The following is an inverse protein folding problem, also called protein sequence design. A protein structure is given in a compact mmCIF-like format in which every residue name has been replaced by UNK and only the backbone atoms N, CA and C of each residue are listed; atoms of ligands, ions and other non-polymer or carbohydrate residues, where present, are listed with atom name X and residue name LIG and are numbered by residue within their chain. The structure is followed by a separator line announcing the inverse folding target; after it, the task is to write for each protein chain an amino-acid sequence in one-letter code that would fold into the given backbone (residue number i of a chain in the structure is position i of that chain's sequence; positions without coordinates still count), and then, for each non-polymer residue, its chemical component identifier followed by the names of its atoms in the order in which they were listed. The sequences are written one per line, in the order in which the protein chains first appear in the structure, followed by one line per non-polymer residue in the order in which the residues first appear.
data_IF_009331838320
#
_entry.id   IF_009331838320
#
_cell.length_a   1.000
_cell.length_b   1.000
_cell.length_c   1.000
_cell.angle_alpha   90.00
_cell.angle_beta   90.00
_cell.angle_gamma   90.00
#
_symmetry.space_group_name_H-M   'P 1'
#
loop_
_entity.id
_entity.type
_entity.pdbx_description
1 polymer ?
#
# COMPACT_ATOMS: atom_id res chain seq x y z
N UNK A 1 5.79 55.02 -24.55
CA UNK A 1 6.56 53.61 -25.61
C UNK A 1 7.40 53.04 -25.13
N UNK A 2 7.70 52.10 -24.56
CA UNK A 2 8.88 51.28 -24.56
C UNK A 2 8.30 49.88 -24.51
N UNK A 3 8.41 49.12 -25.64
CA UNK A 3 8.16 47.30 -25.83
C UNK A 3 9.55 46.97 -26.13
N UNK A 4 9.96 45.72 -24.92
CA UNK A 4 11.71 45.36 -25.39
C UNK A 4 11.29 44.07 -25.61
N UNK A 5 11.40 44.12 -27.06
CA UNK A 5 12.06 42.11 -27.50
C UNK A 5 13.32 42.15 -26.68
N UNK A 6 12.85 40.38 -26.57
CA UNK A 6 14.23 39.14 -25.78
C UNK A 6 13.82 38.41 -26.80
N UNK A 7 15.14 37.78 -27.21
CA UNK A 7 15.30 37.14 -27.98
C UNK A 7 15.44 35.53 -27.48
N UNK A 8 15.24 34.45 -28.30
CA UNK A 8 14.79 32.80 -28.78
C UNK A 8 16.58 32.22 -28.22
N UNK A 9 16.27 30.81 -27.92
CA UNK A 9 16.90 30.18 -27.89
C UNK A 9 18.21 29.59 -27.56
N UNK A 10 18.66 28.33 -27.23
CA UNK A 10 19.24 27.14 -27.48
C UNK A 10 19.95 26.33 -25.78
N UNK A 11 19.21 24.94 -25.95
CA UNK A 11 20.59 24.03 -25.69
C UNK A 11 20.06 23.10 -26.22
N UNK A 12 20.95 22.35 -26.68
CA UNK A 12 20.95 21.29 -27.38
C UNK A 12 20.50 19.48 -26.42
N UNK A 13 19.51 18.88 -27.49
CA UNK A 13 19.51 17.45 -27.20
C UNK A 13 21.05 16.73 -27.82
N UNK A 14 21.19 15.78 -27.15
CA UNK A 14 22.37 14.87 -27.66
C UNK A 14 22.15 13.12 -28.31
N UNK A 15 21.84 13.32 -29.57
CA UNK A 15 21.15 11.84 -30.12
C UNK A 15 22.76 11.29 -30.34
N UNK A 16 23.10 10.50 -29.62
CA UNK A 16 23.97 9.21 -29.79
C UNK A 16 23.39 8.46 -31.08
N UNK A 17 24.33 7.95 -31.97
CA UNK A 17 23.94 7.30 -33.24
C UNK A 17 24.74 6.19 -32.92
N UNK A 18 24.00 5.04 -33.25
CA UNK A 18 25.04 3.84 -34.05
C UNK A 18 24.44 2.56 -34.06
N UNK A 19 23.73 2.30 -35.19
CA UNK A 19 23.41 1.07 -35.66
C UNK A 19 24.57 0.08 -36.01
N UNK A 20 24.46 -1.37 -35.86
CA UNK A 20 25.65 -2.25 -36.71
C UNK A 20 25.22 -3.70 -36.36
N UNK A 21 24.46 -4.12 -36.99
CA UNK A 21 24.20 -5.54 -36.88
C UNK A 21 24.85 -6.85 -37.57
N UNK A 22 25.57 -7.74 -36.67
CA UNK A 22 26.30 -8.39 -37.34
C UNK A 22 27.13 -9.57 -36.53
N UNK A 23 26.66 -10.89 -37.01
CA UNK A 23 27.25 -12.52 -36.85
C UNK A 23 27.20 -13.05 -35.26
N UNK A 24 26.62 -14.12 -35.64
CA UNK A 24 26.51 -15.32 -34.67
C UNK A 24 27.83 -15.67 -34.42
N UNK A 25 28.10 -16.19 -33.41
CA UNK A 25 29.36 -17.17 -32.83
C UNK A 25 28.39 -18.48 -31.99
N UNK A 26 28.31 -19.86 -32.75
CA UNK A 26 27.87 -20.67 -31.87
C UNK A 26 28.83 -21.62 -31.46
N UNK A 27 29.61 -21.67 -29.77
CA UNK A 27 30.24 -22.45 -29.31
C UNK A 27 29.49 -22.92 -28.56
N UNK A 28 29.63 -24.77 -28.81
CA UNK A 28 29.68 -25.89 -27.99
C UNK A 28 31.28 -26.11 -27.61
N UNK A 29 30.43 -26.33 -26.23
CA UNK A 29 31.86 -26.75 -25.36
C UNK A 29 30.98 -27.83 -24.06
N UNK A 30 30.97 -29.33 -24.74
CA UNK A 30 31.08 -30.66 -23.73
C UNK A 30 32.15 -30.46 -23.45
N UNK A 31 31.97 -30.82 -21.72
CA UNK A 31 33.18 -31.80 -21.29
C UNK A 31 32.43 -32.70 -20.01
N UNK A 32 32.84 -33.75 -19.75
CA UNK A 32 32.57 -34.84 -19.68
C UNK A 32 32.84 -35.16 -17.79
N UNK A 33 31.88 -35.82 -17.18
CA UNK A 33 31.92 -36.39 -15.90
C UNK A 33 33.47 -37.08 -15.46
N UNK A 34 32.97 -37.00 -13.98
CA UNK A 34 33.66 -37.95 -13.00
C UNK A 34 35.19 -38.04 -12.36
N UNK A 35 35.45 -37.62 -11.14
CA UNK A 35 35.03 -39.00 -10.09
C UNK A 35 35.71 -38.36 -8.80
N UNK A 36 35.14 -38.46 -7.28
CA UNK A 36 35.37 -39.10 -6.47
C UNK A 36 36.63 -38.21 -4.80
N UNK A 37 36.72 -38.27 -4.03
CA UNK A 37 35.84 -38.61 -2.87
C UNK A 37 35.92 -38.01 -1.43
N UNK A 38 35.23 -38.46 -0.52
CA UNK A 38 35.16 -38.37 0.80
C UNK A 38 35.92 -37.40 1.66
N UNK A 39 35.24 -36.81 2.91
CA UNK A 39 34.89 -37.50 4.12
C UNK A 39 33.57 -37.65 4.78
N UNK A 40 33.22 -38.10 5.52
CA UNK A 40 31.82 -38.09 6.56
C UNK A 40 32.12 -37.49 7.58
N UNK A 41 31.03 -37.31 8.24
CA UNK A 41 30.54 -37.86 9.95
C UNK A 41 29.19 -37.11 10.19
N UNK A 42 27.88 -38.16 10.28
CA UNK A 42 27.34 -38.57 11.72
C UNK A 42 26.53 -37.30 12.21
N UNK A 43 25.09 -37.17 11.98
CA UNK A 43 24.64 -38.06 13.02
C UNK A 43 22.85 -38.27 12.95
N UNK A 44 22.65 -39.90 13.11
CA UNK A 44 21.20 -40.04 13.12
C UNK A 44 20.30 -39.28 14.26
N UNK A 45 18.86 -39.03 14.18
CA UNK A 45 18.23 -40.31 14.45
C UNK A 45 16.33 -39.44 14.22
N UNK A 46 15.43 -39.83 12.69
CA UNK A 46 14.63 -41.11 13.16
C UNK A 46 14.13 -40.34 14.85
N UNK A 47 12.61 -40.01 14.58
CA UNK A 47 11.44 -40.39 13.90
C UNK A 47 10.15 -39.98 14.26
N UNK A 48 9.42 -40.11 13.70
CA UNK A 48 7.74 -40.36 14.08
C UNK A 48 6.46 -38.86 14.37
N UNK A 49 5.95 -37.87 14.34
CA UNK A 49 4.33 -38.46 13.97
C UNK A 49 3.68 -37.45 15.11
N UNK A 50 2.23 -36.97 14.90
CA UNK A 50 1.85 -36.60 14.93
C UNK A 50 1.06 -36.30 15.95
N UNK A 51 0.58 -35.21 16.85
CA UNK A 51 -0.38 -34.53 17.45
C UNK A 51 0.29 -32.79 18.61
N UNK A 52 -0.93 -32.51 17.47
CA UNK A 52 -1.49 -30.87 18.72
C UNK A 52 -2.57 -30.78 18.74
N UNK A 53 -3.22 -30.82 19.32
CA UNK A 53 -5.04 -30.39 19.47
C UNK A 53 -5.14 -29.18 18.82
N UNK A 54 -6.33 -29.12 18.28
CA UNK A 54 -6.74 -27.83 17.78
C UNK A 54 -7.23 -27.18 19.02
N UNK A 55 -6.74 -26.34 19.59
CA UNK A 55 -7.37 -25.62 20.66
C UNK A 55 -8.11 -24.11 19.81
N UNK A 56 -9.52 -24.12 19.65
CA UNK A 56 -10.29 -22.99 19.40
C UNK A 56 -9.94 -21.89 20.39
N UNK A 57 -9.15 -20.76 19.90
CA UNK A 57 -9.37 -19.54 20.26
C UNK A 57 -10.57 -19.10 19.67
N UNK A 58 -11.82 -18.82 20.62
CA UNK A 58 -12.11 -17.66 20.86
C UNK A 58 -11.90 -16.44 20.37
N UNK A 59 -12.28 -15.68 19.09
CA UNK A 59 -11.90 -14.76 18.62
C UNK A 59 -13.13 -13.67 19.65
N UNK A 60 -12.10 -13.37 20.80
CA UNK A 60 -13.17 -12.20 21.68
C UNK A 60 -13.22 -10.95 20.57
N UNK A 61 -14.75 -11.13 19.32
CA UNK A 61 -15.03 -9.74 19.06
C UNK A 61 -14.51 -8.24 20.02
N UNK A 62 -13.59 -7.47 20.03
CA UNK A 62 -13.01 -6.56 20.67
C UNK A 62 -14.56 -5.72 20.80
N UNK A 63 -15.13 -4.82 21.84
CA UNK A 63 -16.11 -3.79 21.91
C UNK A 63 -15.56 -2.09 20.97
N UNK A 64 -16.34 -2.72 19.69
CA UNK A 64 -15.75 -1.25 18.95
C UNK A 64 -16.54 -0.48 19.58
N UNK A 65 -16.09 0.57 20.98
CA UNK A 65 -15.82 1.75 21.62
C UNK A 65 -15.90 2.67 20.33
N UNK A 66 -16.57 3.10 19.55
CA UNK A 66 -16.49 4.44 18.36
C UNK A 66 -15.65 5.42 19.72
N UNK A 67 -14.78 5.85 19.42
CA UNK A 67 -14.39 6.99 20.16
C UNK A 67 -15.16 8.10 19.79
N UNK A 68 -16.04 9.18 21.18
CA UNK A 68 -16.93 9.72 20.77
C UNK A 68 -16.02 11.63 20.53
N UNK A 69 -14.92 11.27 20.11
CA UNK A 69 -14.45 12.54 19.13
C UNK A 69 -13.87 11.90 17.60
N UNK A 70 -13.67 11.24 17.22
CA UNK A 70 -13.34 10.66 15.94
C UNK A 70 -14.21 11.24 14.67
N UNK A 71 -13.83 11.75 13.57
CA UNK A 71 -13.92 12.29 12.51
C UNK A 71 -13.26 12.46 11.13
N UNK A 72 -14.74 12.71 10.37
CA UNK A 72 -14.11 12.55 9.01
C UNK A 72 -14.20 14.49 8.58
N UNK A 73 -13.34 14.77 7.73
CA UNK A 73 -13.29 16.42 7.76
C UNK A 73 -13.74 16.89 6.17
N UNK A 74 -12.79 16.03 5.45
CA UNK A 74 -12.91 15.97 4.34
C UNK A 74 -12.64 15.02 3.43
N UNK A 75 -13.40 14.51 2.18
CA UNK A 75 -12.68 13.68 1.61
C UNK A 75 -12.70 14.20 -0.03
N UNK A 76 -11.95 14.06 -1.07
CA UNK A 76 -12.19 14.67 -2.59
C UNK A 76 -11.40 13.34 -3.34
N UNK A 77 -11.94 13.03 -4.36
CA UNK A 77 -12.00 12.74 -5.57
C UNK A 77 -11.33 13.03 -6.61
N UNK A 78 -10.55 13.03 -7.26
CA UNK A 78 -9.65 14.04 -8.64
C UNK A 78 -10.16 15.39 -8.05
N UNK A 79 -9.90 15.65 -6.95
CA UNK A 79 -9.72 17.54 -6.76
C UNK A 79 -11.46 17.84 -6.11
N UNK A 80 -12.18 17.04 -6.45
CA UNK A 80 -13.95 17.07 -6.58
C UNK A 80 -14.11 17.00 -4.92
N UNK A 81 -14.88 17.49 -4.11
CA UNK A 81 -15.44 17.02 -2.44
C UNK A 81 -16.52 15.80 -3.05
N UNK A 82 -16.02 15.24 -1.85
CA UNK A 82 -17.72 14.11 -1.81
C UNK A 82 -18.00 14.05 -0.47
N UNK A 83 -19.46 13.84 -0.21
CA UNK A 83 -20.46 14.10 0.81
C UNK A 83 -19.45 13.08 1.90
N UNK A 84 -18.70 13.58 2.91
CA UNK A 84 -18.45 13.41 4.08
C UNK A 84 -19.65 12.87 4.97
N UNK A 85 -20.85 12.85 4.77
CA UNK A 85 -21.89 11.78 5.32
C UNK A 85 -22.09 10.26 4.85
N UNK A 86 -21.19 9.85 3.53
CA UNK A 86 -21.19 8.60 3.49
C UNK A 86 -20.68 7.71 4.14
N UNK A 87 -19.60 8.28 4.43
CA UNK A 87 -18.20 7.55 5.33
C UNK A 87 -18.38 7.80 6.67
N UNK A 88 -19.64 7.73 7.15
CA UNK A 88 -20.17 8.26 8.30
C UNK A 88 -20.49 6.90 9.17
N UNK A 89 -20.04 6.13 10.90
CA UNK A 89 -19.67 7.09 11.42
C UNK A 89 -17.95 6.41 11.00
N UNK A 90 -17.09 7.17 12.03
CA UNK A 90 -15.47 6.85 11.85
C UNK A 90 -15.38 6.26 13.10
N UNK A 91 -14.27 5.03 13.01
CA UNK A 91 -13.72 4.46 14.18
C UNK A 91 -12.17 4.26 14.23
N UNK A 92 -11.66 4.15 14.74
CA UNK A 92 -10.34 4.13 15.30
C UNK A 92 -9.83 3.18 16.11
N UNK A 93 -9.16 2.26 15.87
CA UNK A 93 -8.03 1.53 16.89
C UNK A 93 -6.93 1.58 16.46
N UNK A 94 -5.83 0.55 17.40
CA UNK A 94 -4.74 0.39 17.30
C UNK A 94 -4.51 -1.18 17.45
N UNK A 95 -3.82 -1.42 16.37
CA UNK A 95 -3.28 -3.07 16.69
C UNK A 95 -1.74 -3.21 16.43
N UNK A 96 -1.27 -4.34 16.25
CA UNK A 96 -0.23 -4.64 15.54
C UNK A 96 0.10 -5.71 14.64
N UNK A 97 0.88 -5.16 13.73
CA UNK A 97 1.22 -5.93 12.42
C UNK A 97 2.57 -6.08 12.48
N UNK A 98 3.11 -7.24 12.01
CA UNK A 98 4.56 -7.69 12.19
C UNK A 98 5.44 -6.51 13.59
N UNK A 99 4.66 -6.76 14.80
CA UNK A 99 5.47 -6.01 15.56
C UNK A 99 5.61 -4.45 15.78
N UNK A 100 4.79 -3.77 15.04
CA UNK A 100 4.83 -2.37 15.02
C UNK A 100 3.36 -1.69 14.96
N UNK A 101 3.27 -1.13 15.56
CA UNK A 101 2.06 -0.35 15.61
C UNK A 101 1.22 -0.05 14.77
N UNK A 102 -0.15 -0.44 14.22
CA UNK A 102 -1.29 -0.10 12.83
C UNK A 102 -2.18 1.23 13.60
N UNK A 103 -2.69 2.19 13.03
CA UNK A 103 -3.69 2.85 13.22
C UNK A 103 -4.27 2.43 12.59
N UNK A 104 -5.30 1.63 12.61
CA UNK A 104 -6.54 0.77 12.02
C UNK A 104 -7.68 2.48 11.81
N UNK A 105 -8.29 3.06 10.27
CA UNK A 105 -9.00 3.59 10.34
C UNK A 105 -10.19 3.25 9.02
N UNK A 106 -11.31 2.86 10.08
CA UNK A 106 -12.65 2.58 9.41
C UNK A 106 -13.35 3.69 9.23
N UNK A 107 -13.86 3.78 7.68
CA UNK A 107 -15.31 4.66 7.94
C UNK A 107 -16.94 4.31 6.83
N UNK A 108 -17.39 4.80 7.72
CA UNK A 108 -18.52 4.23 7.24
C UNK A 108 -19.07 3.43 8.11
N UNK A 109 -20.20 2.09 7.91
CA UNK A 109 -20.78 1.20 8.01
C UNK A 109 -20.26 0.23 7.20
N UNK A 110 -20.12 -1.16 8.38
CA UNK A 110 -19.66 -2.40 8.10
C UNK A 110 -20.46 -3.28 6.92
N UNK A 111 -21.53 -2.64 7.03
CA UNK A 111 -22.72 -3.08 5.96
C UNK A 111 -23.26 -2.26 4.92
N UNK A 112 -22.57 -1.52 4.51
CA UNK A 112 -22.73 -1.00 3.12
C UNK A 112 -21.57 -1.09 2.07
N UNK A 113 -21.52 -2.00 1.42
CA UNK A 113 -20.73 -2.40 0.57
C UNK A 113 -21.01 -1.08 -0.91
N UNK A 114 -21.09 0.12 -0.62
CA UNK A 114 -20.85 1.35 -1.90
C UNK A 114 -20.02 2.47 -1.16
N UNK A 115 -20.02 2.20 0.10
CA UNK A 115 -19.31 3.95 0.30
C UNK A 115 -18.29 3.15 1.93
N UNK A 116 -17.57 2.66 1.62
CA UNK A 116 -16.65 2.33 2.91
C UNK A 116 -15.41 2.76 2.25
N UNK A 117 -14.39 3.48 3.24
CA UNK A 117 -13.39 3.35 3.45
C UNK A 117 -12.56 3.01 4.71
N UNK A 118 -11.19 2.24 4.39
CA UNK A 118 -10.35 1.71 5.16
C UNK A 118 -9.11 2.33 5.26
N UNK A 119 -8.49 2.44 6.65
CA UNK A 119 -7.52 3.20 6.23
C UNK A 119 -6.19 2.65 7.29
N UNK A 120 -5.06 1.43 6.74
CA UNK A 120 -4.11 1.59 8.20
C UNK A 120 -2.63 2.19 7.68
N UNK A 121 -2.65 2.91 8.98
CA UNK A 121 -1.26 4.10 8.98
C UNK A 121 -0.52 3.13 10.52
N UNK A 122 0.67 3.12 9.71
CA UNK A 122 1.95 2.89 11.20
C UNK A 122 2.20 4.14 11.67
N UNK A 123 2.24 3.99 12.88
CA UNK A 123 2.33 5.23 13.97
C UNK A 123 3.08 5.61 14.26
N UNK A 124 4.31 5.01 14.23
CA UNK A 124 5.75 5.10 14.40
C UNK A 124 6.44 6.17 13.62
N UNK A 125 6.45 5.88 12.39
CA UNK A 125 6.78 6.85 10.98
C UNK A 125 5.57 6.60 9.77
N UNK A 126 4.63 7.72 10.20
CA UNK A 126 3.34 8.44 9.76
C UNK A 126 3.72 7.72 8.15
N UNK A 127 2.94 6.79 7.86
CA UNK A 127 3.33 6.05 6.69
C UNK A 127 2.10 5.30 6.65
N UNK A 128 1.49 5.29 4.76
CA UNK A 128 0.70 4.06 4.23
C UNK A 128 1.00 2.55 4.57
N UNK A 129 -0.36 1.87 4.94
CA UNK A 129 -0.06 0.13 4.92
C UNK A 129 -0.39 -0.22 4.77
N UNK A 130 -2.00 0.16 4.00
CA UNK A 130 -2.89 -0.04 3.18
C UNK A 130 -4.31 1.01 2.75
N UNK A 131 -4.92 0.97 1.81
CA UNK A 131 -5.89 1.66 1.82
C UNK A 131 -7.33 1.05 0.96
N UNK A 132 -8.00 0.63 1.52
CA UNK A 132 -9.12 0.36 0.81
C UNK A 132 -10.48 1.40 0.24
N UNK A 133 -11.09 1.39 -0.83
CA UNK A 133 -12.29 2.84 -1.00
C UNK A 133 -13.21 2.11 -1.96
N UNK A 134 -14.11 2.10 -1.23
CA UNK A 134 -15.84 2.06 -1.86
C UNK A 134 -16.07 2.81 -2.31
N UNK A 135 -16.22 3.45 -3.82
CA UNK A 135 -17.04 4.38 -3.91
C UNK A 135 -18.02 4.51 -5.29
N UNK A 136 -19.40 4.94 -5.38
CA UNK A 136 -20.12 4.58 -6.91
C UNK A 136 -19.73 3.02 -6.73
N UNK A 137 -20.18 2.13 -6.40
CA UNK A 137 -19.74 0.41 -6.80
C UNK A 137 -18.96 0.26 -7.36
N UNK A 138 -17.60 1.21 -6.71
CA UNK A 138 -16.24 0.79 -7.65
C UNK A 138 -15.31 0.73 -6.50
N UNK A 139 -14.50 -0.36 -6.50
CA UNK A 139 -13.73 -0.50 -5.38
C UNK A 139 -12.19 -0.08 -6.28
N UNK A 140 -11.41 0.74 -4.77
CA UNK A 140 -10.02 0.92 -5.64
C UNK A 140 -9.32 0.97 -4.05
N UNK A 141 -7.68 0.51 -4.21
CA UNK A 141 -7.06 -0.08 -3.61
C UNK A 141 -5.45 0.54 -3.63
N UNK A 142 -4.85 0.83 -2.43
CA UNK A 142 -3.27 0.73 -2.38
C UNK A 142 -2.95 -0.39 -1.41
N UNK A 143 -2.57 -1.40 -2.17
CA UNK A 143 -1.70 -2.15 -1.23
C UNK A 143 -0.35 -2.18 -0.68
N UNK A 144 -0.06 -2.43 -0.32
CA UNK A 144 1.47 -2.71 0.66
C UNK A 144 2.57 -2.57 -0.34
N UNK A 145 2.54 -2.91 -1.68
CA UNK A 145 3.32 -3.19 -2.67
C UNK A 145 3.49 -1.62 -3.15
N UNK A 146 1.98 -1.04 -3.13
CA UNK A 146 1.81 0.32 -3.79
C UNK A 146 1.89 1.70 -2.66
N UNK A 147 1.66 1.43 -1.49
CA UNK A 147 2.05 2.27 -0.07
C UNK A 147 2.67 3.27 -0.14
N UNK A 148 4.01 3.44 -0.58
CA UNK A 148 5.13 3.94 -1.10
C UNK A 148 4.38 5.15 -1.98
N UNK A 149 3.92 5.16 -3.06
CA UNK A 149 3.09 5.51 -3.16
C UNK A 149 2.05 7.09 -2.73
N UNK A 150 1.60 7.11 -1.42
CA UNK A 150 1.00 7.67 -0.44
C UNK A 150 1.84 8.90 0.30
N UNK A 151 0.99 9.70 0.80
CA UNK A 151 1.55 10.44 1.36
C UNK A 151 0.97 10.48 2.97
N UNK A 152 0.95 9.83 4.34
CA UNK A 152 0.49 10.52 4.96
C UNK A 152 1.11 11.65 6.06
N UNK A 153 0.46 12.84 6.67
CA UNK A 153 0.91 14.02 7.23
C UNK A 153 -0.12 13.59 8.72
N UNK A 154 0.64 13.51 10.03
CA UNK A 154 0.38 13.64 11.50
C UNK A 154 0.51 14.78 11.92
N UNK A 155 -0.81 15.34 12.47
CA UNK A 155 -0.74 16.53 13.51
C UNK A 155 -1.19 16.48 14.41
N UNK A 156 -0.50 15.70 15.66
CA UNK A 156 -1.66 15.23 16.75
C UNK A 156 -2.08 14.18 16.56
N UNK A 157 -3.28 14.15 16.44
CA UNK A 157 -4.70 13.27 16.52
C UNK A 157 -5.61 13.60 15.31
N UNK A 158 -4.97 14.71 14.06
CA UNK A 158 -5.19 14.69 12.90
C UNK A 158 -4.25 14.25 11.97
N UNK A 159 -5.00 13.74 11.10
CA UNK A 159 -4.32 13.00 9.32
C UNK A 159 -4.69 13.61 8.35
N UNK A 160 -3.71 13.28 7.39
CA UNK A 160 -4.05 14.08 5.42
C UNK A 160 -3.54 12.76 5.03
N UNK A 161 -4.16 12.12 4.67
CA UNK A 161 -3.71 10.79 3.81
C UNK A 161 -4.07 11.16 2.18
N UNK A 162 -3.18 11.26 1.29
CA UNK A 162 -2.85 11.76 -0.07
C UNK A 162 -2.52 10.65 -1.11
N UNK A 163 -3.60 10.09 -1.61
CA UNK A 163 -2.38 8.53 -2.16
C UNK A 163 -3.50 8.76 -4.18
N UNK A 164 -3.12 7.91 -4.57
CA UNK A 164 -3.60 7.13 -5.73
C UNK A 164 -3.73 5.89 -6.17
N UNK A 165 -5.13 5.33 -5.72
CA UNK A 165 -5.39 3.87 -5.57
C UNK A 165 -6.15 3.73 -6.87
N UNK A 166 -5.70 2.31 -7.32
CA UNK A 166 -6.44 1.59 -8.32
C UNK A 166 -7.61 1.09 -8.32
N UNK A 167 -8.12 0.54 -9.53
CA UNK A 167 -9.37 0.23 -9.28
C UNK A 167 -9.24 -1.35 -9.81
N UNK A 168 -9.61 -2.09 -9.23
CA UNK A 168 -9.18 -3.28 -9.42
C UNK A 168 -9.34 -4.19 -10.68
N UNK A 169 -10.55 -3.78 -11.49
CA UNK A 169 -11.12 -4.34 -12.26
C UNK A 169 -10.43 -4.03 -13.54
N UNK A 170 -10.12 -2.59 -13.35
CA UNK A 170 -9.07 -1.40 -14.89
C UNK A 170 -8.48 -0.96 -14.14
N UNK A 171 -6.84 -1.00 -14.19
CA UNK A 171 -5.41 -0.17 -14.11
C UNK A 171 -5.58 1.18 -14.00
N UNK A 172 -6.63 1.83 -14.11
CA UNK A 172 -6.99 3.19 -13.96
C UNK A 172 -7.18 3.86 -12.02
N UNK A 173 -7.10 4.77 -12.25
CA UNK A 173 -6.66 5.56 -10.55
C UNK A 173 -7.08 6.57 -10.71
N UNK A 174 -7.28 7.38 -9.26
CA UNK A 174 -7.74 8.40 -8.90
C UNK A 174 -6.85 9.05 -7.90
N UNK A 175 -6.84 10.85 -8.09
CA UNK A 175 -6.26 10.87 -6.83
C UNK A 175 -7.34 11.00 -5.73
N UNK A 176 -7.02 11.10 -4.61
CA UNK A 176 -7.74 10.46 -3.74
C UNK A 176 -6.91 11.65 -2.00
N UNK A 177 -7.83 12.50 -1.67
CA UNK A 177 -7.28 13.04 -0.28
C UNK A 177 -8.30 13.13 0.77
N UNK A 178 -7.74 12.48 1.83
CA UNK A 178 -8.63 12.34 3.03
C UNK A 178 -8.07 12.95 4.21
N UNK A 179 -9.39 13.63 5.36
CA UNK A 179 -8.73 14.43 6.85
C UNK A 179 -9.04 14.04 7.32
N UNK A 180 -9.17 13.96 8.11
CA UNK A 180 -9.48 12.97 9.56
C UNK A 180 -9.04 13.48 10.84
N UNK A 181 -9.95 12.96 11.74
CA UNK A 181 -9.27 13.18 13.61
C UNK A 181 -9.46 11.38 13.96
N UNK A 182 -8.19 11.07 14.23
CA UNK A 182 -8.86 10.04 15.63
C UNK A 182 -8.72 10.48 16.83
N UNK A 183 -9.72 9.95 17.77
CA UNK A 183 -10.31 10.68 19.02
C UNK A 183 -9.51 9.46 19.86
N UNK A 184 -8.06 9.52 20.96
CA UNK A 184 -7.39 9.02 21.69
C UNK A 184 -8.47 8.73 23.00
#
# INVERSE_FOLDING_TARGET
MAASLGISAAACASDDSGDDAAEKETVTTTVQESAEASEATDSSDSSDSPGESEQSRDTQEAPAEGSSGSKLHRITVDGKPVDTKLFSPVRCELDEDDGREVLEVDFGKDDDDRNELDIDIYTDQPALESLDFEYKDVEYEIDDDHAGSATVKRQGDNYVVEGTPVEDDSNRTIALTVEFTCAN
#
